data_IF_972996921024
#
_entry.id   IF_972996921024
#
_cell.length_a   1.000
_cell.length_b   1.000
_cell.length_c   1.000
_cell.angle_alpha   90.00
_cell.angle_beta   90.00
_cell.angle_gamma   90.00
#
_symmetry.space_group_name_H-M   'P 1'
#
loop_
_entity.id
_entity.type
_entity.pdbx_description
1 polymer ?
#
# COMPACT_ATOMS: atom_id res chain seq x y z
N UNK A 1 2.65 -7.08 20.75
CA UNK A 1 1.38 -6.26 20.39
C UNK A 1 0.91 -6.32 18.93
N UNK A 2 -0.33 -7.05 18.24
CA UNK A 2 -1.05 -7.02 17.04
C UNK A 2 -1.39 -5.74 16.51
N UNK A 3 -1.27 -4.70 15.60
CA UNK A 3 -1.04 -3.88 14.48
C UNK A 3 -1.93 -4.17 13.72
N UNK A 4 -3.18 -2.79 13.53
CA UNK A 4 -3.58 -3.23 12.12
C UNK A 4 -3.79 -1.89 11.94
N UNK A 5 -3.32 -1.03 10.06
CA UNK A 5 -3.70 -0.05 9.71
C UNK A 5 -4.20 -0.29 8.64
N UNK A 6 -5.24 0.68 8.20
CA UNK A 6 -5.76 0.92 6.85
C UNK A 6 -5.52 2.24 6.54
N UNK A 7 -5.24 2.55 5.48
CA UNK A 7 -5.15 3.64 4.57
C UNK A 7 -5.61 3.34 3.11
N UNK A 8 -7.21 4.38 3.21
CA UNK A 8 -7.93 4.52 2.14
C UNK A 8 -7.43 5.62 0.47
N UNK A 9 -7.38 5.55 0.01
CA UNK A 9 -6.42 6.58 -1.61
C UNK A 9 -8.37 6.49 -2.19
N UNK A 10 -9.26 7.63 -1.97
CA UNK A 10 -9.94 7.53 -2.35
C UNK A 10 -10.32 8.76 -3.83
N UNK A 11 -11.31 8.55 -4.66
CA UNK A 11 -11.55 9.56 -6.06
C UNK A 11 -10.16 9.08 -6.91
N UNK A 12 -9.85 7.79 -6.70
CA UNK A 12 -8.95 7.50 -7.99
C UNK A 12 -9.90 7.04 -9.53
N UNK A 13 -9.04 8.09 -10.49
CA UNK A 13 -9.82 7.38 -12.00
C UNK A 13 -9.21 5.65 -12.21
N UNK A 14 -10.01 5.09 -12.90
CA UNK A 14 -9.47 3.45 -13.08
C UNK A 14 -8.21 3.60 -13.15
N UNK A 15 -7.34 4.43 -14.70
CA UNK A 15 -6.25 4.68 -14.74
C UNK A 15 -4.83 4.65 -13.85
N UNK A 16 -5.43 5.57 -12.81
CA UNK A 16 -4.32 5.82 -11.72
C UNK A 16 -4.91 4.47 -10.91
N UNK A 17 -5.99 3.98 -10.43
CA UNK A 17 -5.84 3.16 -9.69
C UNK A 17 -4.84 1.43 -10.09
N UNK A 18 -5.09 1.11 -11.50
CA UNK A 18 -4.28 0.33 -12.16
C UNK A 18 -3.18 0.41 -12.19
N UNK A 19 -2.42 1.75 -12.25
CA UNK A 19 -1.15 2.49 -12.41
C UNK A 19 -0.54 2.05 -10.56
N UNK A 20 -1.25 1.96 -9.77
CA UNK A 20 -0.87 1.86 -8.32
C UNK A 20 -0.86 0.63 -8.27
N UNK A 21 -1.57 -0.40 -8.23
CA UNK A 21 -2.04 -1.84 -8.85
C UNK A 21 -0.17 -2.39 -9.16
N UNK A 22 -0.44 -1.65 -10.51
CA UNK A 22 1.18 -2.01 -11.01
C UNK A 22 2.68 -1.84 -10.80
N UNK A 23 2.56 -1.03 -9.80
CA UNK A 23 3.74 -0.47 -9.27
C UNK A 23 4.25 -1.08 -8.01
N UNK A 24 2.98 -1.48 -7.64
CA UNK A 24 3.00 -2.66 -6.03
C UNK A 24 2.56 -3.76 -6.19
N UNK A 25 2.58 -4.39 -7.37
CA UNK A 25 2.19 -5.97 -8.14
C UNK A 25 4.03 -6.49 -7.86
N UNK A 26 5.23 -5.69 -7.98
CA UNK A 26 6.56 -6.61 -7.83
C UNK A 26 6.75 -6.47 -6.42
N UNK A 27 6.54 -5.42 -5.95
CA UNK A 27 6.97 -5.43 -4.43
C UNK A 27 6.02 -6.29 -3.07
N UNK A 28 5.18 -7.23 -3.64
CA UNK A 28 4.51 -7.81 -2.98
C UNK A 28 5.14 -8.81 -2.18
N UNK A 29 6.31 -9.53 -2.58
CA UNK A 29 6.69 -10.77 -2.56
C UNK A 29 7.36 -10.63 -1.66
N UNK A 30 8.34 -9.99 -0.92
CA UNK A 30 9.54 -9.82 0.57
C UNK A 30 9.11 -8.75 1.17
N UNK A 31 8.06 -8.91 2.06
CA UNK A 31 7.27 -8.20 3.24
C UNK A 31 8.04 -8.74 4.36
N UNK A 32 8.40 -7.58 5.37
CA UNK A 32 9.11 -8.09 6.91
C UNK A 32 8.34 -9.15 7.63
N UNK A 33 9.16 -10.05 7.92
CA UNK A 33 8.70 -11.37 8.83
C UNK A 33 7.66 -10.29 10.54
N UNK A 34 6.56 -11.24 10.12
CA UNK A 34 5.32 -10.75 11.33
C UNK A 34 4.44 -9.35 10.39
N UNK A 35 4.72 -8.95 8.94
CA UNK A 35 3.85 -8.14 8.49
C UNK A 35 3.37 -8.58 7.05
N UNK A 36 1.92 -8.54 7.22
CA UNK A 36 1.30 -8.60 6.00
C UNK A 36 0.57 -7.29 5.20
N UNK A 37 0.37 -7.41 3.86
CA UNK A 37 -0.16 -6.02 3.05
C UNK A 37 -0.93 -6.56 1.96
N UNK A 38 -1.98 -6.37 2.43
CA UNK A 38 -3.50 -6.73 1.28
C UNK A 38 -3.58 -5.05 0.68
N UNK A 39 -3.52 -5.14 -0.38
CA UNK A 39 -4.55 -4.05 -1.50
C UNK A 39 -6.21 -4.85 -1.70
N UNK A 40 -7.12 -3.81 -1.22
CA UNK A 40 -8.36 -4.02 -1.76
C UNK A 40 -8.99 -2.95 -2.66
N UNK A 41 -9.42 -3.12 -4.10
CA UNK A 41 -10.47 -2.39 -5.33
C UNK A 41 -11.60 -2.08 -4.96
N UNK A 42 -12.04 -0.98 -4.44
CA UNK A 42 -13.11 -0.58 -4.16
C UNK A 42 -13.79 0.49 -4.96
N UNK A 43 -14.39 0.22 -5.70
CA UNK A 43 -14.55 1.53 -7.11
C UNK A 43 -14.24 2.16 -7.29
N UNK A 44 -13.89 3.63 -6.65
CA UNK A 44 -13.17 4.57 -7.03
C UNK A 44 -11.44 4.54 -5.85
N UNK A 45 -11.69 4.04 -4.96
CA UNK A 45 -10.94 3.72 -3.66
C UNK A 45 -9.90 2.75 -4.26
N UNK A 46 -8.32 2.86 -3.49
CA UNK A 46 -7.60 1.82 -3.27
C UNK A 46 -7.51 1.72 -1.81
N UNK A 47 -7.98 0.22 -0.99
CA UNK A 47 -7.73 0.49 0.45
C UNK A 47 -6.43 -0.50 0.64
N UNK A 48 -5.66 -0.08 1.83
CA UNK A 48 -4.22 -0.48 1.79
C UNK A 48 -4.24 -1.63 3.43
N UNK A 49 -4.15 -2.70 3.13
CA UNK A 49 -4.99 -2.67 4.62
C UNK A 49 -3.15 -3.40 5.20
N UNK A 50 -2.14 -3.14 6.26
CA UNK A 50 -1.26 -3.07 6.97
C UNK A 50 -1.67 -3.99 8.12
N UNK A 51 -1.28 -5.50 8.55
CA UNK A 51 -1.41 -6.32 9.65
C UNK A 51 0.11 -6.28 9.60
N UNK A 52 0.42 -5.92 11.11
CA UNK A 52 2.18 -6.28 11.86
C UNK A 52 1.77 -7.31 13.22
N UNK A 53 2.53 -8.27 13.54
CA UNK A 53 2.73 -8.72 15.00
C UNK A 53 3.82 -8.27 15.26
N UNK A 54 5.08 -7.64 14.76
CA UNK A 54 6.41 -7.22 14.94
C UNK A 54 6.00 -5.82 15.81
N UNK A 55 7.51 -5.02 15.86
CA UNK A 55 8.07 -3.68 16.18
C UNK A 55 6.71 -2.72 15.50
N UNK A 56 6.19 -1.31 16.11
CA UNK A 56 6.00 -0.25 15.22
C UNK A 56 6.35 0.28 14.26
N UNK A 57 8.37 0.55 14.21
CA UNK A 57 8.92 0.92 13.67
C UNK A 57 8.87 0.73 11.94
N UNK A 58 8.81 -1.15 12.64
CA UNK A 58 8.93 -1.64 10.89
C UNK A 58 7.63 -1.42 10.20
N UNK A 59 6.57 -1.36 11.20
CA UNK A 59 5.33 -0.97 10.48
C UNK A 59 5.49 0.31 9.31
N UNK A 60 6.05 1.00 10.53
CA UNK A 60 5.71 2.93 10.23
C UNK A 60 6.84 2.62 8.77
N UNK A 61 7.81 2.09 8.62
CA UNK A 61 8.76 2.09 7.75
C UNK A 61 8.48 1.78 6.23
N UNK A 62 7.62 0.71 6.41
CA UNK A 62 7.03 0.05 5.49
C UNK A 62 5.87 0.64 5.03
N UNK A 63 5.08 1.45 5.73
CA UNK A 63 3.40 2.31 5.07
C UNK A 63 4.35 3.07 4.67
N UNK A 64 5.98 3.68 5.08
CA UNK A 64 6.13 5.20 4.20
C UNK A 64 7.14 4.36 3.06
N UNK A 65 7.53 3.25 2.92
CA UNK A 65 7.77 2.89 1.53
C UNK A 65 6.78 2.61 0.26
N UNK A 66 5.57 2.06 1.05
CA UNK A 66 4.48 2.12 -0.15
C UNK A 66 3.81 3.01 -0.33
N UNK A 67 3.70 4.19 0.51
CA UNK A 67 2.88 5.15 0.06
C UNK A 67 3.74 6.44 -0.71
N UNK A 68 5.47 6.10 -0.44
CA UNK A 68 6.27 6.62 -1.77
C UNK A 68 6.32 5.87 -3.02
N UNK A 69 5.78 4.46 -3.21
CA UNK A 69 5.56 4.13 -4.42
C UNK A 69 4.31 4.18 -4.97
N UNK A 70 2.96 4.45 -4.22
CA UNK A 70 1.92 4.82 -4.95
C UNK A 70 2.37 6.70 -5.07
N UNK A 71 3.35 6.94 -4.60
CA UNK A 71 3.43 8.75 -5.31
C UNK A 71 4.37 8.81 -6.40
N UNK A 72 4.80 8.21 -6.18
CA UNK A 72 5.68 8.01 -7.60
C UNK A 72 4.88 7.01 -9.33
N UNK A 73 4.14 6.15 -8.76
CA UNK A 73 3.37 5.62 -9.77
C UNK A 73 2.36 6.85 -10.14
N UNK A 74 1.63 7.91 -9.15
CA UNK A 74 1.16 8.68 -9.76
C UNK A 74 1.58 9.78 -10.65
N UNK A 75 2.36 10.24 -9.56
CA UNK A 75 3.76 11.54 -10.63
C UNK A 75 3.88 10.91 -12.27
N UNK A 76 4.19 9.98 -12.27
CA UNK A 76 4.74 9.19 -13.77
C UNK A 76 2.97 9.56 -14.97
N UNK A 77 2.23 9.47 -14.50
CA UNK A 77 0.97 9.69 -14.84
C UNK A 77 -0.07 11.29 -14.98
N UNK A 78 0.90 12.03 -14.56
CA UNK A 78 0.74 13.69 -14.88
C UNK A 78 1.71 14.09 -16.08
#
# INVERSE_FOLDING_TARGET
>A
METTVKIAIEHLTKKKADAIMAALEPDNVDFPKGLSFEIENLDNALVFNFHSTGNMKTLTATIDEVLAHVSMAIKVME
#
